data_IF_486971539023
#
_entry.id   IF_486971539023
#
_cell.length_a   1.000
_cell.length_b   1.000
_cell.length_c   1.000
_cell.angle_alpha   90.00
_cell.angle_beta   90.00
_cell.angle_gamma   90.00
#
_symmetry.space_group_name_H-M   'P 1'
#
loop_
_entity.id
_entity.type
_entity.pdbx_description
1 polymer ?
#
# COMPACT_ATOMS: atom_id res chain seq x y z
N UNK A 1 58.21 -20.73 19.80
CA UNK A 1 56.92 -20.91 20.03
C UNK A 1 55.95 -20.56 19.27
N UNK A 2 54.78 -21.05 19.07
CA UNK A 2 53.90 -21.84 18.51
C UNK A 2 53.42 -20.69 17.25
N UNK A 3 52.65 -21.38 16.44
CA UNK A 3 51.37 -20.70 15.49
C UNK A 3 49.78 -21.42 15.82
N UNK A 4 49.30 -20.31 16.04
CA UNK A 4 48.01 -20.78 15.87
C UNK A 4 46.93 -19.84 15.33
N UNK A 5 46.06 -20.13 14.58
CA UNK A 5 44.78 -19.20 14.34
C UNK A 5 43.94 -19.17 14.72
N UNK A 6 42.65 -18.29 14.66
CA UNK A 6 41.58 -18.04 15.18
C UNK A 6 41.00 -16.74 15.20
N UNK A 7 39.77 -16.78 13.54
CA UNK A 7 38.26 -16.90 13.47
C UNK A 7 37.19 -16.44 14.51
N UNK A 8 36.67 -15.12 14.12
CA UNK A 8 35.27 -14.62 13.52
C UNK A 8 34.44 -14.66 14.60
N UNK A 9 33.72 -13.35 14.75
CA UNK A 9 32.29 -13.45 13.78
C UNK A 9 31.90 -12.23 13.30
N UNK A 10 31.38 -11.97 12.05
CA UNK A 10 30.73 -11.09 11.31
C UNK A 10 29.17 -11.39 12.15
N UNK A 11 28.65 -9.86 12.04
CA UNK A 11 27.15 -9.99 12.30
C UNK A 11 26.84 -8.69 11.83
N UNK A 12 26.79 -8.99 10.46
CA UNK A 12 26.23 -7.80 9.75
C UNK A 12 24.73 -8.54 9.07
N UNK A 13 23.84 -8.32 9.50
CA UNK A 13 22.55 -8.09 9.88
C UNK A 13 21.81 -8.45 8.26
N UNK A 14 21.77 -9.67 7.78
CA UNK A 14 21.17 -10.27 5.96
C UNK A 14 20.03 -9.27 6.01
N UNK A 15 20.23 -8.48 5.55
CA UNK A 15 18.65 -7.84 4.59
C UNK A 15 18.41 -9.34 4.32
N UNK A 16 17.15 -9.46 4.35
CA UNK A 16 16.27 -10.55 3.87
C UNK A 16 16.42 -10.01 2.62
N UNK A 17 16.76 -10.50 1.65
CA UNK A 17 17.34 -10.76 -0.17
C UNK A 17 15.73 -11.18 -0.29
N UNK A 18 14.60 -10.31 -0.87
CA UNK A 18 13.68 -10.40 -0.87
C UNK A 18 13.64 -11.14 -2.54
N UNK A 19 12.58 -12.43 -2.41
CA UNK A 19 13.12 -13.73 -3.58
C UNK A 19 12.22 -12.65 -4.95
N UNK A 20 13.16 -12.57 -5.66
CA UNK A 20 12.66 -12.30 -7.22
C UNK A 20 12.03 -13.09 -7.30
N UNK A 21 10.72 -12.85 -7.06
CA UNK A 21 9.70 -13.64 -7.65
C UNK A 21 8.02 -13.36 -7.12
N UNK A 22 8.21 -12.42 -5.71
CA UNK A 22 6.78 -11.68 -5.36
C UNK A 22 6.47 -10.95 -6.54
N UNK A 23 5.06 -11.20 -6.84
CA UNK A 23 4.12 -10.46 -7.40
C UNK A 23 3.79 -9.48 -6.98
N UNK A 24 4.25 -8.33 -7.61
CA UNK A 24 4.25 -6.52 -7.42
C UNK A 24 3.31 -6.24 -8.03
N UNK A 25 2.59 -5.82 -7.19
CA UNK A 25 0.95 -4.91 -7.64
C UNK A 25 1.53 -3.60 -7.19
N UNK A 26 1.07 -2.85 -8.42
CA UNK A 26 1.72 -0.63 -8.66
C UNK A 26 0.68 -0.32 -8.17
N UNK A 27 0.77 0.26 -6.81
CA UNK A 27 -0.79 1.71 -6.26
C UNK A 27 0.22 2.23 -6.47
N UNK A 28 -0.90 3.49 -7.39
CA UNK A 28 -0.77 4.90 -7.63
C UNK A 28 -1.22 5.67 -6.07
N UNK A 29 -0.16 6.30 -5.18
CA UNK A 29 -1.44 7.55 -4.30
C UNK A 29 -1.11 8.88 -5.08
N UNK A 30 -2.54 8.89 -5.79
CA UNK A 30 -2.75 10.70 -6.29
C UNK A 30 -1.88 11.43 -5.90
N UNK A 31 -1.48 12.15 -6.92
CA UNK A 31 -0.39 13.56 -6.40
C UNK A 31 0.95 13.25 -5.86
N UNK A 32 1.17 12.14 -5.47
CA UNK A 32 2.47 11.67 -4.92
C UNK A 32 3.27 10.72 -5.17
N UNK A 33 2.96 9.78 -6.33
CA UNK A 33 3.48 8.93 -6.82
C UNK A 33 3.69 7.01 -7.06
N UNK A 34 4.22 6.40 -7.20
CA UNK A 34 3.83 5.14 -6.85
C UNK A 34 4.79 4.36 -6.48
N UNK A 35 4.09 2.99 -5.88
CA UNK A 35 4.52 2.05 -4.92
C UNK A 35 4.67 0.90 -5.45
N UNK A 36 5.63 0.29 -5.29
CA UNK A 36 5.24 -1.79 -5.30
C UNK A 36 4.86 -2.28 -3.83
N UNK A 37 4.02 -2.37 -3.73
CA UNK A 37 4.27 -3.77 -2.31
C UNK A 37 3.84 -4.94 -2.57
N UNK A 38 3.71 -6.01 -1.91
CA UNK A 38 2.70 -7.58 -1.60
C UNK A 38 1.23 -7.57 -1.44
N UNK A 39 0.76 -8.95 -1.38
CA UNK A 39 -0.21 -9.10 -1.34
C UNK A 39 -0.78 -9.05 -0.04
N UNK A 40 0.57 -9.14 1.07
CA UNK A 40 -0.05 -9.01 2.46
C UNK A 40 -0.02 -7.27 3.30
N UNK A 41 0.58 -6.32 1.91
CA UNK A 41 0.22 -4.93 2.43
C UNK A 41 -0.88 -5.03 1.65
N UNK A 42 -1.60 -5.34 0.70
CA UNK A 42 -2.81 -5.23 -0.46
C UNK A 42 -3.89 -5.47 0.62
N UNK A 43 -4.00 -6.29 1.34
CA UNK A 43 -4.47 -7.09 2.35
C UNK A 43 -5.31 -5.92 3.17
N UNK A 44 -4.26 -5.53 4.15
CA UNK A 44 -4.61 -4.54 5.07
C UNK A 44 -5.10 -3.61 4.44
N UNK A 45 -4.65 -2.79 3.02
CA UNK A 45 -5.13 -2.11 1.85
C UNK A 45 -6.93 -1.99 1.94
N UNK A 46 -7.03 -3.37 1.51
CA UNK A 46 -8.01 -3.80 1.33
C UNK A 46 -9.20 -3.72 2.87
N UNK A 47 -8.70 -4.32 3.58
CA UNK A 47 -9.64 -4.13 5.13
C UNK A 47 -9.95 -2.77 5.16
N UNK A 48 -9.40 -1.66 4.65
CA UNK A 48 -9.96 0.16 5.43
C UNK A 48 -10.46 0.42 3.94
N UNK A 49 -10.28 -0.33 2.56
CA UNK A 49 -11.05 0.32 1.50
C UNK A 49 -12.48 -0.66 1.92
N UNK A 50 -12.83 -1.67 2.09
CA UNK A 50 -13.96 -2.51 2.64
C UNK A 50 -14.92 -1.63 3.52
N UNK A 51 -14.20 -1.26 4.50
CA UNK A 51 -14.78 -0.27 5.43
C UNK A 51 -15.19 1.14 5.10
N UNK A 52 -14.19 1.78 4.48
CA UNK A 52 -14.39 3.04 3.71
C UNK A 52 -16.01 2.94 2.82
N UNK A 53 -15.91 1.43 2.31
CA UNK A 53 -17.32 1.37 1.11
C UNK A 53 -18.22 0.88 2.32
N UNK A 54 -18.48 0.25 3.57
CA UNK A 54 -19.53 0.59 4.56
C UNK A 54 -19.91 1.20 4.83
N UNK A 55 -18.98 2.57 5.25
CA UNK A 55 -19.16 3.67 6.14
C UNK A 55 -19.63 4.73 5.01
N UNK A 56 -19.50 4.62 3.72
CA UNK A 56 -19.97 5.71 2.63
C UNK A 56 -21.33 5.36 2.49
N UNK A 57 -22.10 4.14 2.77
CA UNK A 57 -23.29 3.94 2.53
C UNK A 57 -24.16 4.49 3.46
N UNK A 58 -23.60 5.35 4.78
CA UNK A 58 -24.62 6.18 5.37
C UNK A 58 -24.76 7.51 4.77
N UNK A 59 -25.73 8.37 4.93
CA UNK A 59 -26.18 9.38 4.27
C UNK A 59 -25.56 10.50 5.11
N UNK A 60 -25.07 10.14 6.50
CA UNK A 60 -24.44 11.08 7.19
C UNK A 60 -22.94 10.69 7.61
N UNK A 61 -22.47 9.98 6.49
CA UNK A 61 -21.11 10.08 6.69
C UNK A 61 -20.11 11.18 7.38
N UNK A 62 -19.40 10.86 8.02
CA UNK A 62 -18.60 11.80 8.99
C UNK A 62 -17.65 12.15 7.50
N UNK A 63 -17.48 13.12 7.03
CA UNK A 63 -16.32 13.76 6.02
C UNK A 63 -14.70 13.24 6.75
N UNK A 64 -14.64 13.80 7.99
CA UNK A 64 -13.01 13.46 8.62
C UNK A 64 -12.75 11.99 8.52
N UNK A 65 -14.20 11.18 8.73
CA UNK A 65 -13.44 9.74 8.85
C UNK A 65 -13.18 9.13 7.52
N UNK A 66 -14.30 9.52 6.47
CA UNK A 66 -13.43 9.72 5.22
C UNK A 66 -12.20 10.19 4.64
N UNK A 67 -11.75 11.31 4.87
CA UNK A 67 -10.16 11.57 5.32
C UNK A 67 -9.07 10.81 5.79
N UNK A 68 -9.90 10.40 7.25
CA UNK A 68 -8.72 9.51 8.04
C UNK A 68 -8.46 7.72 7.18
N UNK A 69 -9.82 7.58 6.86
CA UNK A 69 -9.50 6.48 6.47
C UNK A 69 -8.77 6.66 4.94
N UNK A 70 -8.37 7.29 3.93
CA UNK A 70 -8.05 7.11 2.75
C UNK A 70 -5.92 7.89 3.34
N UNK A 71 -6.05 8.45 4.07
CA UNK A 71 -4.90 8.95 5.02
C UNK A 71 -3.98 7.69 5.57
N UNK A 72 -4.98 6.57 5.75
CA UNK A 72 -4.37 5.48 6.42
C UNK A 72 -3.90 4.85 5.04
N UNK A 73 -5.01 4.51 4.49
CA UNK A 73 -4.29 4.03 3.15
C UNK A 73 -3.10 4.36 2.39
N UNK A 74 -3.04 5.47 2.18
CA UNK A 74 -1.62 6.04 1.66
C UNK A 74 -1.01 5.82 2.63
N UNK A 75 -0.68 5.90 4.18
CA UNK A 75 0.35 5.86 4.86
C UNK A 75 0.44 4.33 4.97
N UNK A 76 -0.25 3.25 5.28
CA UNK A 76 0.49 1.63 4.61
C UNK A 76 1.04 1.77 3.75
N UNK A 77 0.49 2.03 2.28
CA UNK A 77 0.99 2.11 1.34
C UNK A 77 2.88 2.60 1.42
N UNK A 78 2.67 3.70 2.03
CA UNK A 78 4.41 4.59 1.95
C UNK A 78 4.77 3.99 3.06
N UNK A 79 4.85 3.14 4.05
CA UNK A 79 5.22 2.90 4.95
C UNK A 79 5.73 1.35 4.40
N UNK A 80 4.82 0.49 3.65
CA UNK A 80 5.30 -0.68 3.96
C UNK A 80 5.80 -1.28 2.54
N UNK A 81 5.53 -0.23 1.54
CA UNK A 81 5.59 -0.28 0.06
C UNK A 81 7.48 0.14 -0.32
N UNK A 82 7.32 0.10 -1.42
CA UNK A 82 8.48 0.20 -2.14
C UNK A 82 8.04 1.50 -3.19
N UNK A 83 8.68 2.67 -3.17
CA UNK A 83 9.10 3.83 -3.72
C UNK A 83 9.13 3.74 -5.13
N UNK A 84 8.72 3.64 -6.22
CA UNK A 84 9.17 3.87 -7.55
C UNK A 84 9.65 5.13 -7.72
N UNK A 85 10.99 5.10 -8.80
CA UNK A 85 11.43 6.31 -9.17
C UNK A 85 10.68 7.07 -9.76
N UNK A 86 10.81 8.48 -9.70
CA UNK A 86 10.26 9.54 -10.95
C UNK A 86 10.34 9.44 -11.74
N UNK A 87 11.19 9.26 -12.33
CA UNK A 87 11.81 9.14 -13.57
C UNK A 87 11.12 7.49 -14.39
N UNK A 88 10.31 6.45 -13.96
CA UNK A 88 10.02 5.23 -14.18
C UNK A 88 7.88 5.52 -13.82
N UNK A 89 7.38 5.42 -14.95
CA UNK A 89 5.80 5.28 -14.77
C UNK A 89 5.56 3.83 -15.38
N UNK A 90 4.77 3.01 -14.58
CA UNK A 90 4.59 2.14 -14.60
C UNK A 90 3.10 2.02 -14.74
N UNK A 91 1.77 1.07 -15.37
CA UNK A 91 0.55 0.77 -15.58
C UNK A 91 0.47 0.26 -13.79
N UNK A 92 -0.55 1.15 -12.93
CA UNK A 92 -1.14 1.15 -11.71
C UNK A 92 -2.04 0.27 -11.77
N UNK A 93 -2.33 -1.31 -10.91
CA UNK A 93 -3.57 -1.76 -10.53
C UNK A 93 -4.46 -1.26 -10.24
N UNK A 94 -3.85 -0.10 -8.78
CA UNK A 94 -4.80 0.38 -7.67
C UNK A 94 -4.49 2.08 -7.81
N UNK A 95 -5.33 2.87 -7.92
CA UNK A 95 -5.05 3.94 -7.59
C UNK A 95 -6.00 4.61 -6.16
N UNK A 96 -5.31 5.27 -5.46
CA UNK A 96 -5.68 5.84 -3.79
C UNK A 96 -5.93 7.54 -4.56
N UNK A 97 -6.98 8.02 -4.12
CA UNK A 97 -6.53 9.28 -4.30
C UNK A 97 -6.38 10.62 -3.06
N UNK A 98 -6.35 11.20 -3.62
CA UNK A 98 -6.05 12.27 -2.45
C UNK A 98 -6.92 12.63 -1.22
N UNK A 99 -6.71 13.24 -0.07
CA UNK A 99 -7.40 13.48 1.15
C UNK A 99 -8.73 14.88 0.95
N UNK A 100 -8.34 15.41 -0.33
CA UNK A 100 -8.78 16.60 -0.33
C UNK A 100 -10.31 16.21 -1.73
N UNK A 101 -10.19 15.14 -1.64
CA UNK A 101 -11.98 14.30 -2.44
C UNK A 101 -12.80 14.85 -0.98
N UNK A 102 -14.12 15.26 -2.14
CA UNK A 102 -15.43 14.95 -1.36
C UNK A 102 -16.09 13.96 -1.15
N UNK A 103 -16.70 14.19 0.20
CA UNK A 103 -17.78 12.69 0.53
C UNK A 103 -18.68 12.19 -1.56
N UNK A 104 -19.20 13.42 -1.91
CA UNK A 104 -20.06 12.26 -2.63
C UNK A 104 -18.93 12.01 -4.00
N UNK A 105 -17.39 12.40 -4.50
CA UNK A 105 -16.96 12.01 -5.12
C UNK A 105 -16.19 10.77 -4.32
N UNK A 106 -15.92 10.74 -3.15
CA UNK A 106 -15.38 9.15 -2.30
C UNK A 106 -16.62 8.11 -2.72
N UNK A 107 -17.55 8.46 -2.31
CA UNK A 107 -19.09 7.73 -2.85
C UNK A 107 -18.97 7.13 -4.39
N UNK A 108 -18.43 7.98 -5.08
CA UNK A 108 -18.05 7.19 -6.68
C UNK A 108 -16.71 6.12 -7.00
N UNK A 109 -16.04 6.55 -5.86
CA UNK A 109 -14.69 6.00 -5.78
C UNK A 109 -14.48 4.68 -5.58
N UNK A 110 -15.60 5.03 -4.16
CA UNK A 110 -15.23 3.86 -3.14
C UNK A 110 -16.85 3.28 -3.28
N UNK A 111 -16.93 2.26 -4.61
CA UNK A 111 -18.62 2.10 -4.17
C UNK A 111 -18.33 0.24 -5.00
N UNK A 112 -19.52 -0.63 -4.60
CA UNK A 112 -19.59 -2.33 -4.91
C UNK A 112 -18.04 -2.82 -4.76
N UNK A 113 -17.58 -2.91 -4.95
CA UNK A 113 -16.33 -3.99 -3.96
C UNK A 113 -15.30 -2.71 -3.24
N UNK A 114 -15.47 -1.48 -3.84
CA UNK A 114 -14.40 -0.43 -3.44
C UNK A 114 -13.09 -0.52 -4.15
N UNK A 115 -12.42 -0.24 -4.43
CA UNK A 115 -10.76 0.25 -5.54
C UNK A 115 -10.11 -1.05 -5.69
N UNK A 116 -10.33 -2.07 -4.67
CA UNK A 116 -9.26 -3.29 -4.67
C UNK A 116 -9.95 -4.27 -5.61
N UNK A 117 -9.52 -4.64 -6.21
CA UNK A 117 -10.01 -5.70 -7.76
C UNK A 117 -10.16 -6.72 -6.84
N UNK A 118 -10.93 -7.70 -6.66
CA UNK A 118 -10.74 -9.09 -6.41
C UNK A 118 -10.19 -10.24 -6.61
N UNK A 119 -9.92 -10.38 -7.80
CA UNK A 119 -9.05 -10.93 -8.98
C UNK A 119 -7.58 -10.99 -8.72
N UNK A 120 -7.00 -9.57 -7.83
CA UNK A 120 -5.29 -9.48 -7.74
C UNK A 120 -5.60 -10.23 -5.71
N UNK A 121 -6.40 -10.13 -4.92
CA UNK A 121 -6.49 -11.06 -3.84
C UNK A 121 -6.28 -12.54 -3.74
N UNK A 122 -6.88 -13.17 -4.91
CA UNK A 122 -6.48 -14.69 -5.16
C UNK A 122 -5.00 -15.26 -5.12
#
# INVERSE_FOLDING_TARGET
MARVKGKGKGRGKRGKKRKVGEERIVVRLMGEGQYYIDKDILREVNRIDNQMVKMLRDERVDEHAVIESIAAMRSLVKIKGKRVKDDIIIPSHIIIPTTDISVEEAREVFKGEGIIPEGILD
#
